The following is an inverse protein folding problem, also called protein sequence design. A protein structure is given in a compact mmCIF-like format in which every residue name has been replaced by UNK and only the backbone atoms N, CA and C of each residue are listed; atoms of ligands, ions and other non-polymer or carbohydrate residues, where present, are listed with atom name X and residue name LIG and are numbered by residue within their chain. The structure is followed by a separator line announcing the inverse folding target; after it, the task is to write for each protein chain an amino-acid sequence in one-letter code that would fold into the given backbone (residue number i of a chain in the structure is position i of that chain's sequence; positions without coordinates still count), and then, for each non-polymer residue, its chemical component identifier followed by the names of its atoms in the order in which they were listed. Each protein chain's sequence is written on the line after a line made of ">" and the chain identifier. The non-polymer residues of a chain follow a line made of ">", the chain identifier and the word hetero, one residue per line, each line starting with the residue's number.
data_IF_364594613729
#
_entry.id   IF_364594613729
#
_cell.length_a   1.000
_cell.length_b   1.000
_cell.length_c   1.000
_cell.angle_alpha   90.00
_cell.angle_beta   90.00
_cell.angle_gamma   90.00
#
_symmetry.space_group_name_H-M   'P 1'
#
loop_
_entity.id
_entity.type
_entity.pdbx_description
1 polymer ?
#
# COMPACT_ATOMS: atom_id res chain seq x y z
N UNK A 1 -5.81 -6.20 -5.19
CA UNK A 1 -5.55 -6.07 -4.12
C UNK A 1 -4.76 -7.23 -4.04
N UNK A 2 -3.17 -7.10 -4.58
CA UNK A 2 -2.42 -8.40 -4.69
C UNK A 2 -2.01 -8.63 -3.13
N UNK A 3 -1.40 -10.34 -3.28
CA UNK A 3 -1.34 -10.48 -1.63
C UNK A 3 0.25 -9.78 -1.73
N UNK A 4 0.33 -8.95 -0.83
CA UNK A 4 1.88 -8.24 -0.25
C UNK A 4 2.91 -9.06 0.16
N UNK A 5 2.34 -10.02 0.45
CA UNK A 5 3.45 -10.90 0.51
C UNK A 5 4.18 -11.84 -0.01
N UNK A 6 3.41 -11.94 -1.10
CA UNK A 6 3.62 -12.71 -2.36
C UNK A 6 4.75 -11.78 -2.85
N UNK A 7 4.07 -10.76 -3.11
CA UNK A 7 5.06 -8.98 -3.45
C UNK A 7 6.57 -9.04 -3.41
N UNK A 8 6.55 -8.86 -1.97
CA UNK A 8 7.65 -9.44 -0.73
C UNK A 8 8.63 -10.16 -0.79
N UNK A 9 7.76 -11.64 -1.83
CA UNK A 9 9.27 -12.64 -1.77
C UNK A 9 9.22 -12.69 -3.00
N UNK A 10 8.88 -12.45 -3.84
CA UNK A 10 9.34 -11.93 -5.26
C UNK A 10 9.90 -11.04 -5.51
N UNK A 11 10.31 -9.83 -4.86
CA UNK A 11 11.02 -9.22 -4.79
C UNK A 11 12.56 -9.30 -4.19
N UNK A 12 12.40 -10.51 -2.99
CA UNK A 12 13.84 -11.48 -2.04
C UNK A 12 14.02 -12.03 -3.58
N UNK A 13 13.26 -13.03 -4.20
CA UNK A 13 13.83 -13.92 -5.40
C UNK A 13 14.43 -12.93 -6.52
N UNK A 14 13.65 -11.68 -7.22
CA UNK A 14 13.61 -11.30 -8.04
C UNK A 14 15.54 -9.98 -8.09
N UNK A 15 15.56 -9.94 -6.49
CA UNK A 15 16.34 -8.90 -6.30
C UNK A 15 16.39 -7.29 -6.45
N UNK A 16 15.03 -7.01 -6.61
CA UNK A 16 14.65 -5.67 -7.10
C UNK A 16 14.81 -4.89 -6.01
N UNK A 17 15.67 -3.93 -5.41
CA UNK A 17 16.06 -2.86 -4.30
C UNK A 17 15.16 -1.30 -4.57
N UNK A 18 14.26 -1.51 -5.49
CA UNK A 18 13.22 -0.05 -5.92
C UNK A 18 12.21 -0.08 -5.17
N UNK A 19 11.55 -0.86 -4.34
CA UNK A 19 10.70 -1.55 -3.57
C UNK A 19 11.42 -0.73 -1.90
N UNK A 20 10.83 0.13 -1.35
CA UNK A 20 10.60 0.68 -0.04
C UNK A 20 10.68 -0.17 0.88
N UNK A 21 9.64 -0.82 1.01
CA UNK A 21 9.19 -2.42 1.83
C UNK A 21 10.67 -3.22 1.63
N UNK A 22 10.72 -3.97 0.48
CA UNK A 22 12.24 -4.42 0.18
C UNK A 22 13.37 -3.93 0.74
N UNK A 23 13.61 -2.88 0.26
CA UNK A 23 15.14 -2.27 0.89
C UNK A 23 14.80 -2.36 2.29
N UNK A 24 13.84 -1.78 3.20
CA UNK A 24 13.80 -1.63 4.65
C UNK A 24 14.08 -3.09 5.14
N UNK A 25 13.41 -4.30 4.65
CA UNK A 25 13.77 -5.47 4.78
C UNK A 25 14.83 -6.32 4.53
N UNK A 26 15.91 -5.52 4.06
CA UNK A 26 17.36 -5.74 3.45
C UNK A 26 17.69 -5.21 4.60
N UNK A 27 17.76 -3.80 4.80
CA UNK A 27 18.35 -2.88 5.79
C UNK A 27 18.37 -3.30 6.97
N UNK A 28 17.04 -3.89 7.81
CA UNK A 28 16.93 -3.86 8.72
C UNK A 28 17.11 -6.10 9.11
N UNK A 29 17.42 -6.53 7.91
CA UNK A 29 17.39 -8.01 8.28
C UNK A 29 16.41 -8.73 8.63
N UNK A 30 15.37 -8.43 7.93
CA UNK A 30 14.05 -8.57 8.14
C UNK A 30 13.88 -10.06 6.69
N UNK A 31 13.05 -11.03 7.64
CA UNK A 31 12.32 -12.26 6.64
C UNK A 31 11.06 -11.86 6.05
N UNK A 32 9.93 -12.62 5.33
CA UNK A 32 8.81 -12.73 4.43
C UNK A 32 8.53 -13.12 6.06
N UNK A 33 8.88 -13.97 6.42
CA UNK A 33 7.96 -14.67 7.91
C UNK A 33 7.62 -13.42 9.03
N UNK A 34 8.88 -12.52 8.87
CA UNK A 34 8.37 -11.68 10.12
C UNK A 34 7.06 -10.60 9.44
N UNK A 35 6.82 -10.63 8.60
CA UNK A 35 5.87 -9.83 8.07
C UNK A 35 4.30 -10.27 8.84
N UNK A 36 4.15 -8.66 9.28
CA UNK A 36 2.29 -8.61 9.68
C UNK A 36 2.18 -7.60 9.30
N UNK A 37 0.65 -7.80 9.59
CA UNK A 37 -0.31 -6.65 9.52
C UNK A 37 -1.48 -6.41 9.92
N UNK A 38 -2.35 -5.25 10.27
CA UNK A 38 -3.46 -4.78 10.87
C UNK A 38 -4.30 -4.61 10.20
N UNK A 39 -5.64 -4.44 10.39
CA UNK A 39 -6.93 -4.02 9.55
C UNK A 39 -6.88 -2.77 10.12
N UNK A 40 -6.57 -1.33 9.62
CA UNK A 40 -6.82 0.24 10.22
C UNK A 40 -8.42 0.18 9.77
N UNK A 41 -8.88 0.30 9.23
CA UNK A 41 -10.41 0.60 8.41
C UNK A 41 -11.18 -0.14 7.46
N UNK A 42 -12.54 -0.34 7.93
CA UNK A 42 -13.78 -0.80 7.40
C UNK A 42 -14.31 -0.37 6.21
N UNK A 43 -14.26 -0.44 5.01
CA UNK A 43 -14.89 0.59 4.55
C UNK A 43 -16.31 -0.46 3.86
N UNK A 44 -17.38 0.71 4.00
CA UNK A 44 -18.41 -0.10 3.75
C UNK A 44 -19.00 -0.13 1.87
N UNK A 45 -19.36 -0.87 1.58
CA UNK A 45 -19.64 -0.82 0.24
C UNK A 45 -21.00 -0.16 -0.15
N UNK A 46 -21.35 1.05 -0.84
CA UNK A 46 -22.10 1.75 -1.14
C UNK A 46 -23.35 1.00 -1.65
N UNK A 47 -24.71 0.95 -1.10
CA UNK A 47 -25.94 0.54 -1.43
C UNK A 47 -26.27 0.94 -2.87
N UNK A 48 -25.44 2.04 -3.60
CA UNK A 48 -26.34 2.15 -4.57
C UNK A 48 -25.30 2.51 -5.75
N UNK A 49 -24.54 1.78 -6.72
CA UNK A 49 -23.79 2.28 -7.64
C UNK A 49 -22.33 2.33 -7.11
N UNK A 50 -21.81 3.49 -7.95
CA UNK A 50 -20.34 4.00 -7.54
C UNK A 50 -18.99 2.99 -7.83
N UNK A 51 -18.06 3.58 -8.07
CA UNK A 51 -16.76 3.19 -8.14
C UNK A 51 -16.32 2.95 -6.80
N UNK A 52 -16.14 1.54 -6.89
CA UNK A 52 -15.52 0.71 -5.31
C UNK A 52 -13.92 1.19 -5.76
N UNK A 53 -13.86 0.89 -6.89
CA UNK A 53 -12.18 0.99 -6.62
C UNK A 53 -11.32 2.52 -6.64
N UNK A 54 -12.51 3.90 -6.96
CA UNK A 54 -11.87 4.75 -6.77
C UNK A 54 -12.14 5.01 -5.49
N UNK A 55 -13.64 4.21 -4.78
CA UNK A 55 -13.67 4.78 -2.85
C UNK A 55 -12.70 4.06 -1.81
N UNK A 56 -11.80 3.12 -2.44
CA UNK A 56 -10.90 2.64 -2.06
C UNK A 56 -9.62 3.29 -2.13
N UNK A 57 -9.31 3.68 -2.98
CA UNK A 57 -8.41 4.27 -3.95
C UNK A 57 -8.39 5.37 -2.77
N UNK A 58 -9.38 6.28 -2.82
CA UNK A 58 -9.54 7.62 -1.73
C UNK A 58 -9.36 7.30 -0.24
N UNK A 59 -9.95 5.92 -0.01
CA UNK A 59 -9.16 5.81 1.70
C UNK A 59 -8.14 5.33 1.62
N UNK A 60 -7.84 4.76 0.55
CA UNK A 60 -6.05 4.48 0.84
C UNK A 60 -5.33 5.78 0.81
N UNK A 61 -5.49 6.68 0.09
CA UNK A 61 -4.72 7.72 -0.29
C UNK A 61 -4.92 8.65 1.11
N UNK A 62 -6.20 8.60 1.84
CA UNK A 62 -6.23 9.34 3.18
C UNK A 62 -5.79 8.44 4.32
N UNK A 63 -5.54 7.54 4.40
CA UNK A 63 -4.44 6.81 5.41
C UNK A 63 -2.96 6.83 5.19
N UNK A 64 -2.27 6.79 3.59
CA UNK A 64 -1.32 7.05 3.27
C UNK A 64 -0.77 8.46 4.05
N UNK A 65 -1.57 9.49 3.81
CA UNK A 65 -1.46 11.00 4.37
C UNK A 65 -1.57 11.21 5.51
N UNK A 66 -2.72 10.54 6.34
CA UNK A 66 -3.16 10.64 7.86
C UNK A 66 -2.02 9.86 8.67
N UNK A 67 -1.24 8.64 8.49
CA UNK A 67 0.13 8.37 8.40
C UNK A 67 1.32 8.64 8.75
N UNK A 68 1.33 9.42 7.51
CA UNK A 68 2.68 9.95 7.12
C UNK A 68 3.20 8.60 6.39
N UNK A 69 2.99 8.04 5.75
CA UNK A 69 3.63 6.39 5.50
C UNK A 69 4.30 6.59 4.19
N UNK A 70 4.63 7.68 3.37
CA UNK A 70 5.41 7.79 1.95
C UNK A 70 6.96 7.72 2.95
N UNK A 71 7.75 6.77 1.93
CA UNK A 71 9.59 6.86 2.05
C UNK A 71 10.03 8.28 2.30
N UNK A 72 10.95 8.21 2.78
CA UNK A 72 11.30 7.41 3.90
C UNK A 72 11.04 7.90 5.36
N UNK A 73 9.56 8.11 5.50
CA UNK A 73 9.42 8.13 6.75
C UNK A 73 7.89 6.67 7.17
N UNK A 74 7.67 6.11 5.83
CA UNK A 74 7.29 5.00 6.05
C UNK A 74 7.43 4.05 4.65
N UNK A 75 7.17 2.95 4.79
CA UNK A 75 7.01 2.23 3.33
C UNK A 75 6.22 2.39 2.02
N UNK A 76 5.24 3.06 1.86
CA UNK A 76 4.97 3.43 0.60
C UNK A 76 5.94 4.74 -0.37
N UNK A 77 5.76 4.14 -1.70
CA UNK A 77 6.82 4.79 -2.77
C UNK A 77 6.16 6.17 -3.29
N UNK A 78 4.77 6.19 -2.50
CA UNK A 78 4.02 7.36 -3.58
C UNK A 78 2.53 7.43 -2.80
N UNK A 79 1.94 8.55 -2.88
CA UNK A 79 0.48 9.05 -2.58
C UNK A 79 0.11 9.58 -3.48
N UNK A 80 -1.06 8.87 -4.21
CA UNK A 80 -1.87 9.26 -5.31
C UNK A 80 -2.96 9.63 -4.97
N UNK A 81 -3.30 11.03 -5.67
CA UNK A 81 -4.69 11.76 -5.60
C UNK A 81 -5.33 11.77 -6.70
N UNK A 82 -4.83 10.68 -8.21
CA UNK A 82 -6.00 10.68 -9.27
C UNK A 82 -7.19 10.63 -8.90
N UNK A 83 -7.32 9.31 -7.75
CA UNK A 83 -8.73 8.73 -7.51
C UNK A 83 -9.77 9.97 -7.08
N UNK A 84 -9.01 11.35 -6.74
CA UNK A 84 -10.34 12.55 -6.45
C UNK A 84 -10.35 13.32 -7.61
N UNK A 85 -9.83 12.86 -9.19
CA UNK A 85 -9.69 13.96 -9.89
C UNK A 85 -11.17 13.02 -10.55
N UNK A 86 -11.94 13.78 -11.60
CA UNK A 86 -13.29 13.46 -12.20
C UNK A 86 -12.78 13.09 -13.27
N UNK A 87 -13.01 11.47 -13.97
CA UNK A 87 -12.76 11.32 -15.28
C UNK A 87 -13.92 11.81 -16.18
N UNK A 88 -12.97 12.69 -16.88
CA UNK A 88 -13.69 13.37 -17.98
C UNK A 88 -14.13 12.65 -19.29
#
# INVERSE_FOLDING_TARGET
>A
MGNHRSSLRAAFETGRSDIALYKHYLEKGHGPPTFRFMGIDIVTKPRRGGDWNKLLLQRETFWIQTLNTVSPRGLNEYCSFVSFLNSR
#
